data_IF_576970403467
#
_entry.id   IF_576970403467
#
_cell.length_a   1.000
_cell.length_b   1.000
_cell.length_c   1.000
_cell.angle_alpha   90.00
_cell.angle_beta   90.00
_cell.angle_gamma   90.00
#
_symmetry.space_group_name_H-M   'P 1'
#
loop_
_entity.id
_entity.type
_entity.pdbx_description
1 polymer ?
#
# COMPACT_ATOMS: atom_id res chain seq x y z
N UNK A 1 -3.82 45.93 -79.78
CA UNK A 1 -4.36 47.45 -80.78
C UNK A 1 -6.08 47.25 -80.97
N UNK A 2 -6.00 48.88 -80.69
CA UNK A 2 -8.06 49.42 -80.68
C UNK A 2 -8.79 49.12 -81.83
N UNK A 3 -9.62 49.21 -81.71
CA UNK A 3 -10.70 50.45 -80.78
C UNK A 3 -12.32 49.96 -80.69
N UNK A 4 -13.16 50.30 -78.92
CA UNK A 4 -12.55 51.33 -78.91
C UNK A 4 -13.53 52.05 -79.95
N UNK A 5 -15.00 52.29 -80.02
CA UNK A 5 -15.52 53.39 -80.56
C UNK A 5 -17.39 53.55 -79.25
N UNK A 6 -16.84 54.05 -78.95
CA UNK A 6 -18.35 54.37 -78.19
C UNK A 6 -18.65 55.51 -78.88
N UNK A 7 -19.64 55.36 -80.08
CA UNK A 7 -20.76 56.39 -80.38
C UNK A 7 -21.68 57.12 -79.27
N UNK A 8 -21.58 58.04 -79.11
CA UNK A 8 -22.51 59.32 -78.20
C UNK A 8 -23.95 59.23 -78.86
N UNK A 9 -24.56 58.84 -78.14
CA UNK A 9 -26.27 58.89 -78.52
C UNK A 9 -26.45 59.90 -77.64
N UNK A 10 -27.05 61.45 -78.01
CA UNK A 10 -27.31 62.46 -77.59
C UNK A 10 -28.35 62.45 -76.83
N UNK A 11 -27.92 62.68 -75.00
CA UNK A 11 -29.08 62.92 -74.11
C UNK A 11 -30.36 64.35 -74.92
N UNK A 12 -31.40 63.61 -75.19
CA UNK A 12 -32.21 64.68 -75.63
C UNK A 12 -33.01 64.80 -74.23
N UNK A 13 -33.12 65.37 -73.55
CA UNK A 13 -33.91 66.32 -72.52
C UNK A 13 -35.09 66.83 -72.97
N UNK A 14 -36.30 66.60 -72.25
CA UNK A 14 -37.45 67.50 -72.12
C UNK A 14 -38.78 67.20 -73.27
N UNK A 15 -39.24 66.49 -72.76
CA UNK A 15 -40.91 66.54 -72.91
C UNK A 15 -41.12 65.47 -71.92
N UNK A 16 -42.54 65.74 -71.31
CA UNK A 16 -42.88 64.30 -70.15
C UNK A 16 -43.73 63.74 -71.04
N UNK A 17 -43.18 62.83 -71.21
CA UNK A 17 -43.88 61.42 -71.95
C UNK A 17 -45.22 60.97 -71.49
N UNK A 18 -46.27 60.92 -72.02
CA UNK A 18 -47.60 60.21 -71.56
C UNK A 18 -47.30 59.34 -70.72
N UNK A 19 -47.93 59.20 -69.56
CA UNK A 19 -47.76 58.13 -68.09
C UNK A 19 -47.79 56.70 -68.68
N UNK A 20 -48.74 56.40 -69.98
CA UNK A 20 -48.94 55.18 -70.41
C UNK A 20 -47.89 54.70 -71.85
N UNK A 21 -47.19 55.58 -72.13
CA UNK A 21 -46.10 55.51 -73.23
C UNK A 21 -45.01 54.67 -72.26
N UNK A 22 -44.40 55.39 -71.08
CA UNK A 22 -43.43 54.48 -70.53
C UNK A 22 -43.87 53.36 -70.20
N UNK A 23 -45.29 52.88 -69.75
CA UNK A 23 -45.49 51.42 -69.93
C UNK A 23 -45.80 50.59 -70.63
N UNK A 24 -46.11 50.84 -71.63
CA UNK A 24 -45.86 50.19 -73.33
C UNK A 24 -44.72 50.28 -73.45
N UNK A 25 -43.89 51.17 -73.87
CA UNK A 25 -42.28 50.96 -74.29
C UNK A 25 -41.72 49.74 -72.96
N UNK A 26 -42.01 49.48 -71.46
CA UNK A 26 -41.50 48.63 -70.28
C UNK A 26 -42.17 47.33 -71.16
N UNK A 27 -43.48 47.46 -71.59
CA UNK A 27 -43.87 46.19 -71.60
C UNK A 27 -43.41 45.59 -73.36
N UNK A 28 -43.11 46.28 -74.19
CA UNK A 28 -42.64 46.13 -75.51
C UNK A 28 -41.09 45.56 -75.49
N UNK A 29 -40.08 46.48 -74.40
CA UNK A 29 -39.34 45.66 -74.04
C UNK A 29 -39.13 44.40 -73.53
N UNK A 30 -40.13 43.96 -72.18
CA UNK A 30 -40.36 42.65 -71.65
C UNK A 30 -40.61 41.92 -72.57
N UNK A 31 -41.50 41.82 -73.91
CA UNK A 31 -41.59 41.51 -75.16
C UNK A 31 -40.58 40.98 -75.99
N UNK A 32 -39.54 42.36 -76.12
CA UNK A 32 -38.59 42.44 -76.97
C UNK A 32 -37.30 41.23 -76.04
N UNK A 33 -37.52 41.19 -75.26
CA UNK A 33 -36.24 40.18 -74.47
C UNK A 33 -37.02 39.26 -74.05
N UNK A 34 -38.31 38.92 -73.76
CA UNK A 34 -38.43 37.18 -73.68
C UNK A 34 -38.62 36.55 -75.49
N UNK A 35 -39.56 37.31 -76.49
CA UNK A 35 -38.91 36.54 -77.64
C UNK A 35 -37.15 36.99 -78.19
N UNK A 36 -36.13 37.28 -77.44
CA UNK A 36 -34.87 37.35 -77.92
C UNK A 36 -33.98 36.12 -76.98
N UNK A 37 -34.70 35.78 -76.01
CA UNK A 37 -34.80 34.40 -74.92
C UNK A 37 -35.30 33.21 -75.63
N UNK A 38 -36.44 33.42 -76.00
CA UNK A 38 -37.09 32.08 -76.79
C UNK A 38 -35.95 32.06 -78.26
N UNK A 39 -36.17 33.03 -79.23
CA UNK A 39 -35.17 33.00 -80.25
C UNK A 39 -33.65 32.42 -80.09
N UNK A 40 -33.05 33.10 -78.81
CA UNK A 40 -31.73 32.26 -78.65
C UNK A 40 -31.85 30.92 -78.10
N UNK A 41 -32.80 30.36 -77.35
CA UNK A 41 -33.42 29.18 -77.35
C UNK A 41 -33.97 28.43 -78.56
N UNK A 42 -34.59 28.67 -79.11
CA UNK A 42 -34.68 28.43 -80.79
C UNK A 42 -33.06 27.94 -81.10
N UNK A 43 -32.53 28.74 -81.44
CA UNK A 43 -31.13 28.75 -82.04
C UNK A 43 -30.34 27.52 -81.56
N UNK A 44 -30.46 27.46 -80.14
CA UNK A 44 -29.62 26.24 -79.18
C UNK A 44 -30.63 25.12 -79.68
N UNK A 45 -31.82 24.79 -79.59
CA UNK A 45 -32.60 23.68 -80.03
C UNK A 45 -32.17 23.33 -81.70
N UNK A 46 -32.27 24.34 -82.44
CA UNK A 46 -31.78 23.93 -83.72
C UNK A 46 -30.74 23.30 -84.00
N UNK A 47 -29.67 24.40 -83.26
CA UNK A 47 -27.97 23.77 -83.62
C UNK A 47 -27.97 22.57 -82.89
N UNK A 48 -28.90 21.56 -81.86
CA UNK A 48 -28.32 20.14 -81.47
C UNK A 48 -29.57 19.53 -82.69
N UNK A 49 -30.68 19.85 -83.00
CA UNK A 49 -31.17 19.30 -83.42
C UNK A 49 -30.44 18.58 -84.92
N UNK A 50 -29.71 20.09 -85.41
CA UNK A 50 -29.13 19.83 -86.54
C UNK A 50 -27.30 19.32 -86.72
N UNK A 51 -26.99 19.13 -85.14
CA UNK A 51 -26.48 18.14 -84.92
C UNK A 51 -26.67 16.71 -84.72
N UNK A 52 -27.75 17.01 -84.08
CA UNK A 52 -28.65 15.20 -84.18
C UNK A 52 -28.71 14.73 -85.78
N UNK A 53 -29.17 15.28 -86.38
CA UNK A 53 -29.67 14.90 -87.63
C UNK A 53 -28.10 14.75 -88.73
N UNK A 54 -27.34 15.50 -88.26
CA UNK A 54 -26.09 15.29 -88.18
C UNK A 54 -25.40 13.97 -88.06
N UNK A 55 -25.25 13.46 -87.09
CA UNK A 55 -24.78 11.97 -86.42
C UNK A 55 -25.82 10.83 -87.22
N UNK A 56 -27.00 11.24 -86.82
CA UNK A 56 -28.11 10.42 -87.74
C UNK A 56 -28.12 10.04 -89.05
N UNK A 57 -27.68 10.93 -89.84
CA UNK A 57 -27.35 11.25 -91.21
C UNK A 57 -25.49 10.30 -91.89
N UNK A 58 -24.96 10.63 -90.79
CA UNK A 58 -23.17 10.44 -90.59
C UNK A 58 -23.31 9.03 -90.31
N UNK A 59 -24.16 8.32 -89.31
CA UNK A 59 -24.56 6.68 -89.16
C UNK A 59 -25.43 5.82 -90.21
N UNK A 60 -25.93 6.62 -90.94
CA UNK A 60 -26.93 6.57 -92.31
C UNK A 60 -25.46 5.98 -93.32
N UNK A 61 -25.14 6.72 -93.47
CA UNK A 61 -23.81 7.11 -94.82
C UNK A 61 -23.00 5.81 -94.16
N UNK A 62 -22.58 5.76 -93.18
CA UNK A 62 -21.16 4.86 -92.62
C UNK A 62 -22.08 3.57 -92.62
N UNK A 63 -23.17 2.85 -92.59
CA UNK A 63 -23.49 1.67 -91.90
C UNK A 63 -24.82 1.64 -93.29
N UNK A 64 -24.78 2.30 -93.95
CA UNK A 64 -25.63 2.15 -95.63
C UNK A 64 -27.14 1.44 -95.39
N UNK A 65 -27.74 2.28 -93.86
CA UNK A 65 -28.71 1.24 -93.72
C UNK A 65 -30.05 2.52 -94.17
N UNK A 66 -30.84 1.77 -94.81
CA UNK A 66 -32.64 2.55 -95.33
C UNK A 66 -33.02 3.15 -93.73
N UNK A 67 -34.17 4.30 -94.39
CA UNK A 67 -34.67 4.70 -93.42
C UNK A 67 -35.26 4.23 -91.92
N UNK A 68 -36.15 3.21 -92.64
CA UNK A 68 -37.31 2.02 -91.59
C UNK A 68 -35.65 1.36 -90.54
N UNK A 69 -35.15 0.56 -91.47
CA UNK A 69 -33.74 0.32 -90.80
C UNK A 69 -32.93 0.93 -89.68
N UNK A 70 -32.77 2.09 -89.93
CA UNK A 70 -32.02 3.54 -88.94
C UNK A 70 -33.35 3.82 -87.76
N UNK A 71 -34.28 3.49 -87.83
CA UNK A 71 -35.32 3.78 -86.67
C UNK A 71 -35.19 2.58 -85.83
N UNK A 72 -35.22 1.49 -86.44
CA UNK A 72 -35.27 -0.01 -85.95
C UNK A 72 -34.10 0.02 -85.20
N UNK A 73 -32.87 0.25 -85.28
CA UNK A 73 -31.48 0.25 -84.57
C UNK A 73 -31.43 1.14 -83.99
N UNK A 74 -32.13 2.79 -84.34
CA UNK A 74 -32.23 3.26 -82.94
C UNK A 74 -33.11 3.06 -81.73
N UNK A 75 -34.43 2.67 -82.37
CA UNK A 75 -35.30 2.03 -81.32
C UNK A 75 -34.76 0.82 -80.31
N UNK A 76 -33.80 0.21 -80.87
CA UNK A 76 -32.82 -1.43 -80.51
C UNK A 76 -32.01 -0.66 -79.38
N UNK A 77 -31.35 0.16 -80.10
CA UNK A 77 -30.25 0.87 -79.11
C UNK A 77 -30.72 1.79 -77.62
N UNK A 78 -32.31 2.13 -77.96
CA UNK A 78 -33.09 2.98 -76.85
C UNK A 78 -33.17 1.89 -76.07
N UNK A 79 -33.98 0.64 -76.17
CA UNK A 79 -34.75 -0.23 -75.85
C UNK A 79 -33.40 -1.20 -74.84
N UNK A 80 -32.40 -0.91 -75.17
CA UNK A 80 -31.09 -1.92 -75.14
C UNK A 80 -30.55 -0.76 -73.97
N UNK A 81 -30.59 0.29 -73.99
CA UNK A 81 -30.65 1.53 -72.66
C UNK A 81 -31.20 1.13 -71.76
N UNK A 82 -32.75 1.13 -72.51
CA UNK A 82 -33.56 1.16 -70.99
C UNK A 82 -33.38 -0.44 -70.28
N UNK A 83 -33.25 -1.39 -70.76
CA UNK A 83 -32.85 -2.45 -69.85
C UNK A 83 -31.73 -2.96 -69.00
N UNK A 84 -30.77 -2.27 -69.59
CA UNK A 84 -29.60 -1.75 -69.14
C UNK A 84 -29.89 -0.76 -68.13
N UNK A 85 -30.40 0.09 -67.42
CA UNK A 85 -30.79 1.14 -66.95
C UNK A 85 -31.54 0.64 -65.91
N UNK A 86 -32.32 -0.31 -65.63
CA UNK A 86 -33.09 -0.75 -64.78
C UNK A 86 -32.33 -1.44 -64.00
N UNK A 87 -31.34 -2.62 -64.45
CA UNK A 87 -30.27 -3.09 -63.85
C UNK A 87 -29.10 -2.23 -63.14
N UNK A 88 -28.98 -0.97 -63.81
CA UNK A 88 -27.76 -0.33 -63.27
C UNK A 88 -28.62 0.63 -61.94
N UNK A 89 -29.74 0.55 -62.25
CA UNK A 89 -30.68 1.55 -60.90
C UNK A 89 -30.91 0.66 -59.94
N UNK A 90 -31.40 -1.01 -60.04
CA UNK A 90 -31.19 -1.87 -59.10
C UNK A 90 -30.28 -2.13 -58.43
N UNK A 91 -28.81 -2.52 -58.71
CA UNK A 91 -27.48 -2.66 -58.42
C UNK A 91 -26.53 -1.04 -57.88
N UNK A 92 -27.23 0.31 -58.21
CA UNK A 92 -26.88 1.36 -57.47
C UNK A 92 -27.62 1.42 -56.25
N UNK A 93 -28.74 0.90 -56.54
CA UNK A 93 -30.07 0.96 -55.04
C UNK A 93 -29.23 0.14 -54.13
N UNK A 94 -28.80 -1.04 -54.49
CA UNK A 94 -28.29 -2.41 -53.30
C UNK A 94 -27.29 -1.63 -52.71
N UNK A 95 -26.33 -1.09 -53.47
CA UNK A 95 -24.97 -0.63 -53.12
C UNK A 95 -25.13 0.43 -52.18
N UNK A 96 -26.01 0.98 -52.41
CA UNK A 96 -26.44 2.70 -51.55
C UNK A 96 -26.88 1.99 -50.13
N UNK A 97 -27.81 1.11 -49.86
CA UNK A 97 -28.22 0.42 -49.00
C UNK A 97 -27.34 -0.09 -48.00
N UNK A 98 -26.19 -1.32 -49.14
CA UNK A 98 -25.08 -1.19 -47.87
C UNK A 98 -23.93 -0.66 -47.34
N UNK A 99 -24.22 0.83 -48.36
CA UNK A 99 -23.15 1.74 -47.54
C UNK A 99 -23.71 2.20 -46.76
N UNK A 100 -25.29 2.11 -46.42
CA UNK A 100 -25.77 3.02 -45.49
C UNK A 100 -26.00 1.89 -44.45
N UNK A 101 -26.47 0.92 -44.66
CA UNK A 101 -26.27 -0.28 -43.64
C UNK A 101 -24.44 0.14 -42.43
N UNK A 102 -23.41 -0.13 -43.83
CA UNK A 102 -22.32 -0.33 -43.02
C UNK A 102 -21.84 1.21 -42.08
N UNK A 103 -22.50 2.46 -42.88
CA UNK A 103 -22.16 3.38 -42.20
C UNK A 103 -22.73 3.84 -41.04
N UNK A 104 -24.04 3.18 -41.14
CA UNK A 104 -25.00 3.14 -39.52
C UNK A 104 -24.58 2.14 -38.67
N UNK A 105 -24.03 1.23 -38.71
CA UNK A 105 -23.32 0.05 -37.92
C UNK A 105 -22.03 1.25 -37.26
N UNK A 106 -20.92 1.36 -38.29
CA UNK A 106 -19.63 2.02 -37.90
C UNK A 106 -19.87 3.25 -36.99
N UNK A 107 -21.11 3.98 -37.28
CA UNK A 107 -21.74 4.97 -36.28
C UNK A 107 -22.13 4.38 -34.57
N UNK A 108 -22.61 3.23 -34.72
CA UNK A 108 -22.97 2.58 -33.55
C UNK A 108 -21.76 1.74 -33.38
N UNK A 109 -21.30 1.42 -33.69
CA UNK A 109 -19.59 1.01 -33.20
C UNK A 109 -18.89 2.53 -32.01
N UNK A 110 -18.85 3.09 -32.82
CA UNK A 110 -18.15 4.44 -32.75
C UNK A 110 -19.40 4.97 -31.40
N UNK A 111 -20.26 5.13 -31.10
CA UNK A 111 -21.21 5.16 -30.01
C UNK A 111 -20.74 4.52 -28.83
N UNK A 112 -20.87 3.30 -28.92
CA UNK A 112 -20.75 2.28 -28.44
C UNK A 112 -18.92 2.51 -27.43
N UNK A 113 -18.31 2.51 -28.72
CA UNK A 113 -16.85 3.13 -28.16
C UNK A 113 -16.49 4.06 -27.20
N UNK A 114 -17.04 5.32 -27.22
CA UNK A 114 -17.16 6.89 -27.10
C UNK A 114 -17.91 6.50 -25.43
N UNK A 115 -18.87 5.31 -25.34
CA UNK A 115 -19.49 5.29 -23.87
C UNK A 115 -18.63 4.72 -23.17
N UNK A 116 -17.38 3.29 -23.69
CA UNK A 116 -17.16 2.43 -22.81
C UNK A 116 -15.79 3.10 -22.65
N UNK A 117 -15.20 4.55 -23.01
CA UNK A 117 -14.06 5.06 -22.84
C UNK A 117 -14.29 5.95 -21.91
N UNK A 118 -15.66 6.49 -22.01
CA UNK A 118 -16.00 7.47 -21.00
C UNK A 118 -16.85 7.26 -19.45
N UNK A 119 -16.68 5.45 -19.36
CA UNK A 119 -17.37 4.83 -18.29
C UNK A 119 -15.68 4.42 -17.56
N UNK A 120 -14.77 4.17 -18.54
CA UNK A 120 -13.57 3.51 -17.98
C UNK A 120 -12.78 4.91 -17.27
N UNK A 121 -12.74 5.97 -17.50
CA UNK A 121 -12.69 7.24 -17.48
C UNK A 121 -12.97 7.61 -16.15
N UNK A 122 -14.37 7.32 -16.12
CA UNK A 122 -14.86 7.65 -14.68
C UNK A 122 -14.59 6.89 -13.67
N UNK A 123 -14.27 5.85 -13.88
CA UNK A 123 -13.72 4.97 -12.65
C UNK A 123 -12.64 4.69 -13.06
N UNK A 124 -11.41 5.31 -13.65
CA UNK A 124 -9.88 5.99 -13.46
C UNK A 124 -9.88 6.84 -12.05
N UNK A 125 -10.74 8.11 -13.01
CA UNK A 125 -11.15 8.86 -11.89
C UNK A 125 -11.17 9.04 -10.53
N UNK A 126 -12.26 8.32 -10.02
CA UNK A 126 -12.67 7.12 -9.13
C UNK A 126 -11.72 6.70 -8.16
N UNK A 127 -11.32 5.56 -8.85
CA UNK A 127 -10.38 4.76 -8.66
C UNK A 127 -8.96 5.41 -7.61
N UNK A 128 -8.44 7.05 -8.90
CA UNK A 128 -7.53 7.98 -8.41
C UNK A 128 -7.70 8.69 -7.27
N UNK A 129 -8.95 9.14 -6.86
CA UNK A 129 -9.32 9.49 -5.69
C UNK A 129 -9.56 8.84 -4.58
N UNK A 130 -9.71 7.48 -4.65
CA UNK A 130 -9.87 6.78 -3.26
C UNK A 130 -8.34 6.56 -3.02
N UNK A 131 -7.66 5.88 -4.05
CA UNK A 131 -6.12 5.14 -3.34
C UNK A 131 -5.47 6.61 -3.09
N UNK A 132 -5.79 7.79 -3.35
CA UNK A 132 -5.15 9.18 -3.15
C UNK A 132 -5.30 9.12 -1.47
N UNK A 133 -7.13 9.11 -1.07
CA UNK A 133 -7.52 9.55 -0.25
C UNK A 133 -6.51 8.17 1.11
N UNK A 134 -6.49 6.60 0.46
CA UNK A 134 -6.56 5.27 1.24
C UNK A 134 -4.86 5.69 1.76
N UNK A 135 -4.27 6.10 0.88
CA UNK A 135 -3.09 6.27 0.73
C UNK A 135 -2.59 7.68 1.66
N UNK A 136 -3.10 8.58 1.93
CA UNK A 136 -3.41 9.56 2.78
C UNK A 136 -3.56 8.95 3.95
N UNK A 137 -4.34 8.51 4.38
CA UNK A 137 -5.61 7.81 5.69
C UNK A 137 -4.25 7.00 6.18
N UNK A 138 -3.90 6.13 5.77
CA UNK A 138 -3.25 5.11 6.09
C UNK A 138 -1.41 6.08 6.29
N UNK A 139 -0.97 6.83 5.59
CA UNK A 139 0.06 7.74 6.37
C UNK A 139 -0.26 8.59 7.11
N UNK A 140 -1.63 9.27 7.25
CA UNK A 140 -2.05 9.67 9.08
C UNK A 140 -1.93 8.82 10.49
N UNK A 141 -2.36 7.58 9.92
CA UNK A 141 -3.13 6.70 10.89
C UNK A 141 -1.51 5.85 11.40
N UNK A 142 -0.35 5.97 10.25
CA UNK A 142 1.09 5.05 10.94
C UNK A 142 1.92 6.61 11.06
N UNK A 143 1.62 7.77 11.36
CA UNK A 143 2.53 8.78 11.96
C UNK A 143 1.50 9.26 13.21
N UNK A 144 -0.04 8.63 13.14
CA UNK A 144 -0.43 8.80 14.88
C UNK A 144 0.25 8.39 15.86
N UNK A 145 0.29 6.69 15.00
CA UNK A 145 0.75 5.55 15.94
C UNK A 145 2.42 5.87 16.51
N UNK A 146 3.44 6.50 15.53
CA UNK A 146 4.26 6.48 15.58
C UNK A 146 4.61 8.04 16.80
N UNK A 147 3.82 8.33 16.97
CA UNK A 147 4.00 9.71 17.46
C UNK A 147 3.18 8.90 19.20
N UNK A 148 2.65 8.60 18.77
CA UNK A 148 1.30 7.53 20.73
C UNK A 148 2.95 7.09 20.93
N UNK A 149 3.35 5.99 20.35
CA UNK A 149 4.43 5.57 20.33
C UNK A 149 5.64 5.92 21.62
N UNK A 150 6.15 7.37 20.91
CA UNK A 150 7.16 8.09 21.34
C UNK A 150 6.37 8.87 22.33
N UNK A 151 5.14 9.17 22.60
CA UNK A 151 4.45 9.71 23.92
C UNK A 151 4.49 8.58 24.90
N UNK A 152 4.04 7.18 24.51
CA UNK A 152 4.82 6.30 25.72
C UNK A 152 5.74 6.51 26.27
N UNK A 153 7.02 6.34 25.11
CA UNK A 153 7.93 5.77 25.51
C UNK A 153 8.71 7.59 26.40
N UNK A 154 8.64 8.09 25.76
CA UNK A 154 8.99 9.47 27.27
C UNK A 154 7.89 9.40 28.51
N UNK A 155 6.98 9.08 28.66
CA UNK A 155 5.94 8.52 29.54
C UNK A 155 7.06 7.36 30.64
N UNK A 156 6.84 6.35 29.81
CA UNK A 156 7.72 5.19 30.78
C UNK A 156 8.84 6.16 31.10
N UNK A 157 9.68 6.96 30.48
CA UNK A 157 11.02 7.26 30.77
C UNK A 157 10.72 8.02 32.25
N UNK A 158 10.03 9.15 32.00
CA UNK A 158 9.46 10.02 32.91
C UNK A 158 9.61 9.09 34.23
N UNK A 159 8.49 7.98 34.46
CA UNK A 159 8.16 7.07 35.32
C UNK A 159 9.39 6.45 35.92
N UNK A 160 10.06 5.74 35.02
CA UNK A 160 11.82 5.22 35.84
C UNK A 160 12.01 6.16 36.41
N UNK A 161 12.09 7.74 35.83
CA UNK A 161 12.90 8.14 36.13
C UNK A 161 12.37 8.77 38.14
N UNK A 162 11.29 8.84 37.64
CA UNK A 162 10.15 9.16 39.24
C UNK A 162 10.70 8.46 40.25
N UNK A 163 11.01 7.28 39.70
CA UNK A 163 10.89 5.57 40.67
C UNK A 163 11.99 6.01 41.09
N UNK A 164 13.06 5.95 40.23
CA UNK A 164 14.28 6.25 40.50
C UNK A 164 14.88 7.29 41.50
N UNK A 165 14.45 8.47 41.12
CA UNK A 165 14.45 9.53 42.14
C UNK A 165 13.98 9.05 43.45
N UNK A 166 12.69 8.42 43.74
CA UNK A 166 12.33 8.16 45.08
C UNK A 166 12.57 7.37 45.32
N UNK A 167 13.04 6.42 45.04
CA UNK A 167 14.41 4.88 45.14
C UNK A 167 15.70 5.65 45.56
N UNK A 168 16.02 6.56 45.51
CA UNK A 168 17.44 7.16 46.25
C UNK A 168 17.00 7.77 46.85
N UNK A 169 15.92 9.35 47.11
CA UNK A 169 15.83 9.78 48.34
C UNK A 169 15.50 8.71 49.06
N UNK A 170 14.91 7.63 49.38
CA UNK A 170 14.35 6.79 50.20
C UNK A 170 16.16 5.96 51.05
N UNK A 171 16.76 5.74 49.89
CA UNK A 171 17.90 5.36 50.10
C UNK A 171 18.89 6.14 50.95
N UNK A 172 18.44 7.32 50.66
CA UNK A 172 19.35 8.38 51.25
C UNK A 172 19.23 8.96 52.55
N UNK A 173 17.83 8.78 52.69
CA UNK A 173 17.47 8.90 53.81
C UNK A 173 17.33 7.38 54.75
N UNK A 174 17.61 6.30 54.59
CA UNK A 174 18.47 4.82 55.34
C UNK A 174 19.65 4.96 55.91
N UNK A 175 20.24 5.92 54.92
CA UNK A 175 21.73 6.06 55.29
C UNK A 175 21.24 7.18 56.15
N UNK A 176 21.09 8.30 55.98
CA UNK A 176 21.27 9.14 57.54
C UNK A 176 21.00 8.89 58.29
N UNK A 177 19.78 7.75 58.21
CA UNK A 177 19.35 7.03 59.47
C UNK A 177 19.78 6.08 60.22
N UNK A 178 20.95 5.27 59.65
CA UNK A 178 21.52 4.40 60.19
C UNK A 178 22.59 5.73 60.82
N UNK A 179 23.10 6.13 60.28
CA UNK A 179 24.65 7.29 60.63
C UNK A 179 23.95 7.84 61.80
N UNK A 180 23.12 8.60 61.74
CA UNK A 180 22.05 9.13 63.39
C UNK A 180 21.89 7.94 64.04
N UNK A 181 21.66 6.88 64.01
CA UNK A 181 21.71 5.54 65.11
C UNK A 181 22.45 5.34 65.40
N UNK A 182 23.59 5.11 64.45
CA UNK A 182 25.12 4.81 64.82
C UNK A 182 25.88 5.78 65.63
N UNK A 183 25.59 7.23 65.62
CA UNK A 183 25.70 8.07 66.30
C UNK A 183 25.38 8.65 67.55
N UNK A 184 24.45 8.16 67.99
CA UNK A 184 23.80 8.19 69.23
C UNK A 184 24.21 7.74 70.55
N UNK A 185 25.39 8.37 70.87
CA UNK A 185 26.07 8.38 72.32
C UNK A 185 25.39 7.43 73.06
N UNK A 186 24.17 8.39 73.26
CA UNK A 186 23.29 7.94 74.56
C UNK A 186 22.25 6.48 74.40
N UNK A 187 22.36 6.13 73.13
CA UNK A 187 22.23 4.67 72.90
C UNK A 187 23.34 3.30 73.27
N UNK A 188 24.45 3.94 72.77
CA UNK A 188 25.13 3.24 72.66
C UNK A 188 25.77 2.82 74.74
N UNK A 189 25.77 4.12 75.33
CA UNK A 189 25.86 3.92 76.92
C UNK A 189 24.67 3.15 77.26
N UNK A 190 23.18 3.26 77.08
CA UNK A 190 22.30 2.68 77.17
C UNK A 190 22.59 1.24 76.82
N UNK A 191 23.12 0.61 75.72
CA UNK A 191 23.42 -0.73 75.37
C UNK A 191 24.69 -1.40 76.59
N UNK A 192 25.40 -0.66 76.85
CA UNK A 192 26.63 -1.18 77.36
C UNK A 192 26.46 -0.96 78.63
N UNK A 193 25.59 0.27 79.70
CA UNK A 193 24.86 -0.43 80.79
C UNK A 193 23.75 -1.35 80.86
N UNK A 194 22.95 -1.43 79.94
CA UNK A 194 22.21 -2.69 79.98
C UNK A 194 23.05 -3.88 80.31
N UNK A 195 23.60 -4.25 79.54
CA UNK A 195 24.74 -5.84 79.52
C UNK A 195 25.36 -5.19 80.77
N UNK A 196 25.98 -4.69 81.43
CA UNK A 196 27.25 -4.05 82.86
C UNK A 196 25.83 -4.63 83.84
N UNK A 197 24.85 -4.01 83.76
CA UNK A 197 23.64 -4.56 84.92
C UNK A 197 23.69 -5.77 84.71
N UNK A 198 23.36 -6.42 83.35
CA UNK A 198 22.90 -7.74 83.29
C UNK A 198 23.64 -8.79 83.87
N UNK A 199 25.33 -8.49 83.82
CA UNK A 199 26.32 -9.20 84.06
C UNK A 199 26.65 -9.11 85.42
N UNK A 200 26.58 -7.51 86.17
CA UNK A 200 26.33 -7.89 87.68
C UNK A 200 24.85 -8.45 88.29
N UNK A 201 23.87 -8.30 87.97
CA UNK A 201 22.53 -9.44 88.40
C UNK A 201 23.14 -10.52 87.79
N UNK A 202 23.91 -11.00 86.95
CA UNK A 202 24.25 -12.55 86.97
C UNK A 202 25.53 -12.81 88.23
N UNK A 203 26.58 -11.61 88.68
CA UNK A 203 27.18 -12.36 89.44
C UNK A 203 26.52 -12.04 90.66
N UNK A 204 25.79 -11.40 91.11
CA UNK A 204 25.15 -11.56 92.12
C UNK A 204 23.84 -12.67 92.70
N UNK A 205 23.46 -13.06 91.43
CA UNK A 205 22.75 -14.47 91.80
C UNK A 205 24.11 -15.68 91.44
N UNK A 206 24.76 -15.70 91.08
CA UNK A 206 25.76 -16.90 91.74
C UNK A 206 26.57 -16.39 92.76
N UNK A 207 26.61 -14.93 93.49
CA UNK A 207 27.18 -15.11 94.56
C UNK A 207 25.62 -15.33 95.37
N UNK A 208 24.68 -15.16 95.21
CA UNK A 208 23.56 -15.74 96.40
C UNK A 208 22.96 -16.74 96.33
N UNK A 209 23.13 -17.65 95.51
CA UNK A 209 22.54 -18.98 95.09
C UNK A 209 23.93 -19.88 94.23
N UNK A 210 24.95 -20.30 95.25
CA UNK A 210 26.02 -20.90 94.77
C UNK A 210 25.63 -22.55 93.73
N UNK A 211 23.96 -23.24 94.64
CA UNK A 211 23.53 -24.34 94.23
C UNK A 211 23.06 -24.42 93.17
N UNK A 212 22.55 -23.30 92.67
CA UNK A 212 22.03 -23.57 91.43
C UNK A 212 23.03 -23.31 89.89
N UNK A 213 22.16 -24.22 88.93
CA UNK A 213 23.26 -24.53 87.69
C UNK A 213 23.01 -23.24 87.00
N UNK A 214 24.20 -22.98 86.20
CA UNK A 214 24.65 -22.14 85.35
C UNK A 214 23.31 -22.04 84.20
N UNK A 215 22.89 -23.13 84.05
CA UNK A 215 21.69 -23.09 82.42
C UNK A 215 20.36 -22.77 83.05
N UNK A 216 20.33 -21.46 83.27
CA UNK A 216 19.07 -21.28 83.71
C UNK A 216 18.15 -20.63 81.82
N UNK A 217 17.53 -21.29 81.63
CA UNK A 217 16.18 -21.30 80.31
C UNK A 217 16.23 -19.17 80.03
N UNK A 218 15.81 -19.10 81.02
CA UNK A 218 15.20 -17.48 81.23
C UNK A 218 16.53 -16.67 81.37
N UNK A 219 17.56 -16.88 81.73
CA UNK A 219 19.02 -15.91 81.79
C UNK A 219 20.39 -16.38 81.17
N UNK A 220 20.19 -17.97 80.31
CA UNK A 220 21.29 -18.33 79.88
C UNK A 220 22.43 -17.10 78.61
N UNK A 221 23.18 -17.25 78.53
CA UNK A 221 24.20 -16.80 77.34
C UNK A 221 23.86 -16.52 76.22
N UNK A 222 22.84 -17.07 75.90
CA UNK A 222 22.45 -17.59 74.24
C UNK A 222 21.43 -16.80 73.76
N UNK A 223 20.48 -15.95 74.56
CA UNK A 223 19.15 -15.31 74.61
C UNK A 223 19.53 -13.95 73.21
N UNK A 224 20.50 -13.62 72.80
CA UNK A 224 20.83 -12.81 72.37
C UNK A 224 21.27 -12.62 70.51
N UNK A 225 21.65 -13.80 70.16
CA UNK A 225 22.62 -14.03 68.74
C UNK A 225 22.21 -15.04 68.09
N UNK A 226 21.76 -16.59 68.51
CA UNK A 226 21.66 -17.41 67.45
C UNK A 226 20.37 -17.97 67.82
N UNK A 227 19.48 -18.12 66.30
CA UNK A 227 18.05 -18.64 66.00
C UNK A 227 18.26 -20.63 66.89
N UNK A 228 17.42 -20.89 67.43
CA UNK A 228 17.66 -22.13 68.03
C UNK A 228 17.77 -23.23 67.27
N UNK A 229 17.39 -23.30 65.57
CA UNK A 229 17.57 -23.77 64.76
C UNK A 229 19.11 -24.05 64.37
N UNK A 230 19.68 -23.05 63.86
CA UNK A 230 21.03 -22.68 63.36
C UNK A 230 22.20 -23.19 64.68
N UNK A 231 21.57 -23.62 66.22
CA UNK A 231 22.04 -23.98 67.22
C UNK A 231 22.18 -25.43 67.25
N UNK A 232 20.82 -26.31 66.73
CA UNK A 232 21.30 -27.56 65.98
C UNK A 232 21.98 -27.89 65.03
N UNK A 233 21.98 -26.92 64.36
CA UNK A 233 23.05 -26.95 62.82
C UNK A 233 24.28 -27.07 63.19
N UNK A 234 24.50 -26.40 64.07
CA UNK A 234 26.20 -26.29 64.66
C UNK A 234 26.63 -27.15 65.53
N UNK A 235 25.72 -28.05 66.50
CA UNK A 235 25.69 -29.15 67.20
C UNK A 235 26.04 -30.33 65.83
N UNK A 236 25.10 -30.10 64.81
CA UNK A 236 25.28 -31.11 64.14
C UNK A 236 26.78 -31.63 63.36
N UNK A 237 27.17 -30.07 62.49
CA UNK A 237 28.55 -30.39 62.14
C UNK A 237 29.39 -30.44 63.32
N UNK A 238 29.60 -29.75 64.41
CA UNK A 238 30.51 -30.51 65.44
C UNK A 238 30.62 -31.93 65.84
N UNK A 239 29.45 -32.33 65.88
CA UNK A 239 29.52 -33.96 65.83
C UNK A 239 29.83 -34.72 64.85
N UNK A 240 29.52 -34.32 63.52
CA UNK A 240 30.80 -34.43 62.08
C UNK A 240 31.79 -34.51 61.92
N UNK A 241 32.73 -33.50 62.57
CA UNK A 241 34.00 -33.33 63.00
C UNK A 241 34.38 -33.65 64.03
N UNK A 242 34.08 -33.96 65.09
CA UNK A 242 34.09 -35.33 65.56
C UNK A 242 34.63 -36.86 65.21
N UNK A 243 33.13 -36.97 64.79
CA UNK A 243 33.12 -38.06 63.78
C UNK A 243 34.70 -38.51 62.66
N UNK A 244 34.58 -37.49 61.81
CA UNK A 244 35.22 -37.21 61.33
C UNK A 244 36.93 -37.56 61.87
N UNK A 245 36.80 -37.01 62.76
CA UNK A 245 38.33 -37.05 63.53
C UNK A 245 38.72 -38.41 63.94
N UNK A 246 37.71 -39.12 64.77
CA UNK A 246 37.29 -40.33 65.09
C UNK A 246 37.76 -41.03 64.04
N UNK A 247 37.10 -40.91 62.88
CA UNK A 247 37.91 -42.01 61.32
C UNK A 247 38.89 -41.74 61.35
N UNK A 248 39.52 -41.05 60.92
CA UNK A 248 41.15 -40.25 60.98
C UNK A 248 42.01 -40.82 62.18
N UNK A 249 41.93 -40.57 63.53
CA UNK A 249 42.56 -41.84 63.80
C UNK A 249 41.82 -43.19 64.05
N UNK A 250 40.66 -43.93 63.24
CA UNK A 250 40.75 -45.15 63.53
C UNK A 250 41.51 -45.70 61.97
N UNK A 251 41.53 -44.85 60.76
CA UNK A 251 42.46 -45.06 59.90
C UNK A 251 44.34 -45.35 60.12
N UNK A 252 44.67 -44.16 60.67
CA UNK A 252 45.60 -44.56 60.94
C UNK A 252 46.38 -45.87 61.31
N UNK A 253 45.29 -46.35 62.20
CA UNK A 253 46.07 -47.89 62.55
C UNK A 253 46.02 -48.90 61.90
N UNK A 254 45.75 -48.73 60.52
CA UNK A 254 45.36 -49.83 59.65
C UNK A 254 46.78 -49.53 58.29
N UNK A 255 47.90 -48.72 58.66
CA UNK A 255 48.83 -48.40 57.59
C UNK A 255 49.77 -48.89 58.33
N UNK A 256 50.71 -49.70 58.80
CA UNK A 256 51.60 -50.80 59.21
C UNK A 256 51.51 -51.94 58.81
N UNK A 257 51.97 -52.29 57.57
CA UNK A 257 52.06 -53.48 56.87
C UNK A 257 52.29 -53.71 55.81
N UNK A 258 53.08 -53.33 54.92
CA UNK A 258 54.18 -54.15 54.29
C UNK A 258 54.82 -53.17 52.93
N UNK A 259 55.61 -53.39 52.99
CA UNK A 259 57.15 -53.01 51.73
C UNK A 259 56.69 -53.77 50.37
N UNK A 260 56.92 -53.24 49.22
CA UNK A 260 57.89 -51.89 48.15
C UNK A 260 57.57 -53.08 46.93
N UNK A 261 58.40 -52.23 45.84
CA UNK A 261 58.02 -51.68 44.82
C UNK A 261 57.94 -51.85 43.47
N UNK A 262 57.58 -51.38 42.04
CA UNK A 262 58.14 -51.94 40.91
C UNK A 262 57.22 -51.60 40.06
N UNK A 263 57.13 -50.73 39.05
CA UNK A 263 56.61 -51.01 37.77
C UNK A 263 55.26 -49.90 37.49
N UNK A 264 56.21 -48.91 36.23
CA UNK A 264 55.55 -47.85 35.25
C UNK A 264 54.66 -47.50 35.09
N UNK A 265 54.67 -46.26 34.64
CA UNK A 265 53.86 -44.91 34.07
C UNK A 265 52.94 -45.48 33.19
N UNK A 266 51.46 -44.95 33.58
CA UNK A 266 50.87 -44.63 32.39
C UNK A 266 49.53 -43.31 32.79
N UNK A 267 49.58 -42.66 32.90
CA UNK A 267 48.69 -41.76 31.57
C UNK A 267 46.90 -41.58 32.70
N UNK A 268 46.99 -40.59 34.19
CA UNK A 268 45.83 -40.42 34.18
C UNK A 268 45.20 -38.77 34.31
N UNK A 269 45.85 -38.12 33.36
CA UNK A 269 45.39 -36.33 33.16
C UNK A 269 44.86 -36.45 32.22
N UNK A 270 43.95 -36.48 31.90
CA UNK A 270 42.35 -36.06 31.07
C UNK A 270 41.02 -36.43 31.88
N UNK A 271 40.90 -35.86 32.88
CA UNK A 271 39.14 -36.40 33.14
C UNK A 271 39.05 -35.14 34.29
N UNK A 272 39.69 -33.83 34.65
CA UNK A 272 39.28 -33.32 35.20
C UNK A 272 39.52 -31.80 34.78
N UNK A 273 38.68 -31.52 33.50
CA UNK A 273 38.62 -30.25 33.06
C UNK A 273 37.48 -29.83 32.31
N UNK A 274 36.47 -30.35 32.68
CA UNK A 274 35.13 -30.56 32.04
C UNK A 274 33.50 -30.04 33.06
N UNK A 275 34.17 -29.53 34.40
CA UNK A 275 32.97 -29.55 35.67
C UNK A 275 32.79 -28.01 35.92
N UNK A 276 33.06 -26.99 35.21
CA UNK A 276 33.78 -25.94 35.99
C UNK A 276 32.74 -24.93 35.03
N UNK A 277 32.22 -24.65 34.19
CA UNK A 277 31.98 -23.47 33.03
C UNK A 277 30.08 -23.34 33.28
N UNK A 278 29.34 -24.16 33.50
CA UNK A 278 28.06 -23.57 33.50
C UNK A 278 27.22 -23.19 34.48
N UNK A 279 28.03 -21.79 35.10
CA UNK A 279 27.27 -21.04 36.01
C UNK A 279 26.91 -19.49 35.86
N UNK A 280 26.66 -19.37 34.54
CA UNK A 280 26.46 -17.54 34.47
C UNK A 280 25.65 -17.93 33.11
N UNK A 281 24.56 -17.73 33.00
CA UNK A 281 23.43 -17.64 32.04
C UNK A 281 23.33 -16.70 30.81
N UNK A 282 23.40 -17.09 30.06
CA UNK A 282 23.45 -16.54 28.67
C UNK A 282 22.69 -17.45 27.27
N UNK A 283 21.62 -17.43 26.90
CA UNK A 283 21.25 -17.95 25.87
C UNK A 283 21.81 -17.99 24.66
N UNK A 284 22.30 -19.14 23.85
CA UNK A 284 23.16 -18.63 22.67
C UNK A 284 21.94 -18.59 21.64
N UNK A 285 21.35 -17.43 20.79
CA UNK A 285 20.79 -17.28 19.89
C UNK A 285 21.45 -17.90 18.60
N UNK A 286 20.67 -18.87 18.13
CA UNK A 286 21.61 -19.75 16.89
C UNK A 286 20.77 -19.18 15.71
N UNK A 287 21.79 -18.59 15.09
CA UNK A 287 21.42 -18.25 13.37
C UNK A 287 20.93 -19.37 12.82
N UNK A 288 19.77 -19.15 12.13
CA UNK A 288 19.51 -20.51 10.96
C UNK A 288 19.70 -19.85 10.21
N UNK A 289 21.10 -20.04 9.36
CA UNK A 289 21.25 -20.04 7.85
C UNK A 289 20.35 -21.29 7.22
N UNK A 290 19.07 -20.62 6.36
CA UNK A 290 18.68 -21.44 5.59
C UNK A 290 17.71 -21.08 4.11
N UNK A 291 18.89 -21.05 3.04
CA UNK A 291 18.42 -20.60 1.73
C UNK A 291 17.68 -21.34 1.08
N UNK A 292 16.78 -21.90 0.19
CA UNK A 292 16.32 -22.37 -0.82
C UNK A 292 15.42 -23.60 -1.07
N UNK A 293 14.10 -23.41 -1.26
CA UNK A 293 13.24 -24.22 -2.45
C UNK A 293 12.49 -25.38 -1.37
N UNK A 294 11.18 -25.17 -1.30
CA UNK A 294 10.07 -25.47 -2.29
C UNK A 294 8.44 -25.40 -1.95
N UNK A 295 8.00 -24.87 -3.09
CA UNK A 295 6.56 -25.03 -3.42
C UNK A 295 6.04 -25.95 -3.17
N UNK A 296 5.03 -26.50 -1.51
CA UNK A 296 3.76 -27.27 -2.03
C UNK A 296 2.61 -26.69 -0.96
N UNK A 297 1.46 -26.93 -1.06
CA UNK A 297 0.10 -27.16 -0.38
C UNK A 297 0.16 -27.80 0.89
N UNK A 298 0.04 -26.54 2.10
CA UNK A 298 -1.15 -27.08 3.07
C UNK A 298 -1.58 -25.93 3.81
N UNK A 299 -3.24 -25.46 3.43
CA UNK A 299 -3.50 -24.28 4.03
C UNK A 299 -4.11 -24.78 5.43
N UNK A 300 -3.60 -23.89 6.41
CA UNK A 300 -4.60 -23.64 7.68
C UNK A 300 -3.99 -22.73 8.18
N UNK A 301 -4.60 -21.58 8.48
CA UNK A 301 -4.97 -21.07 9.67
C UNK A 301 -3.84 -19.75 10.05
N UNK A 302 -3.44 -19.29 9.20
CA UNK A 302 -3.24 -17.47 9.94
C UNK A 302 -4.16 -16.26 10.02
N UNK A 303 -4.27 -16.40 11.12
CA UNK A 303 -5.70 -14.79 11.82
C UNK A 303 -4.73 -13.54 11.23
N UNK A 304 -5.61 -13.08 10.20
CA UNK A 304 -6.00 -11.85 9.99
C UNK A 304 -6.52 -10.75 10.41
N UNK A 305 -5.99 -10.48 11.82
CA UNK A 305 -6.44 -9.16 12.62
C UNK A 305 -6.60 -8.15 11.56
N UNK A 306 -7.82 -7.83 11.03
CA UNK A 306 -7.90 -6.46 10.51
C UNK A 306 -8.74 -5.95 11.11
N UNK A 307 -9.17 -4.41 11.43
CA UNK A 307 -9.38 -3.67 12.29
C UNK A 307 -11.43 -3.51 11.35
N UNK A 308 -12.04 -3.51 12.22
CA UNK A 308 -13.39 -3.37 12.21
C UNK A 308 -13.85 -2.03 11.49
N UNK A 309 -14.24 -2.13 10.09
CA UNK A 309 -14.76 -0.65 9.84
C UNK A 309 -16.02 -0.45 10.33
N UNK A 310 -15.87 0.88 10.53
CA UNK A 310 -16.90 1.77 10.85
C UNK A 310 -18.35 1.28 10.14
N UNK A 311 -19.61 1.21 11.45
CA UNK A 311 -21.18 1.08 10.39
C UNK A 311 -21.24 2.47 9.72
N UNK A 312 -21.54 2.60 8.62
CA UNK A 312 -22.81 3.82 8.37
C UNK A 312 -24.11 4.00 8.58
N UNK A 313 -24.12 5.21 9.25
CA UNK A 313 -25.19 6.08 9.32
C UNK A 313 -25.60 6.28 8.20
#
# INVERSE_FOLDING_TARGET
>A
MNGMNGGQMPAMVGFPTPAGHQAELTYIYGMVEELSRQLAENKRVLEDVVAGVGRVRSRARAQSLGNEELIASASDDINSQEGNMDTLISLLSEALEKAKYSRDANAALLTQYASVIATMLKQFHEYKSKHVTDVNTWHRSYRAQLAEARAENSRLREQIWEMQQHAGKANENLRRFRTKYDEDEARWEKRVDMKSIRQELRFWKRLAMPEMADDDPYWSDDDDLIDPAEKDRLRDLRDMEKKAAQDQLAGAGVALGDQQPGGEEQDASQLQQAQTANLLGGTPMQRDDGSGMTLSQAGEKFRTDAPPRPLSD
#
